data_IF_633495593441
#
_entry.id   IF_633495593441
#
_cell.length_a   1.000
_cell.length_b   1.000
_cell.length_c   1.000
_cell.angle_alpha   90.00
_cell.angle_beta   90.00
_cell.angle_gamma   90.00
#
_symmetry.space_group_name_H-M   'P 1'
#
loop_
_entity.id
_entity.type
_entity.pdbx_description
1 polymer ?
#
# COMPACT_ATOMS: atom_id res chain seq x y z
N UNK A 1 -6.84 20.72 15.36
CA UNK A 1 -6.54 20.66 17.13
C UNK A 1 -7.62 19.93 17.96
N UNK A 2 -7.08 19.04 18.70
CA UNK A 2 -8.49 18.18 19.77
C UNK A 2 -8.64 19.81 20.76
N UNK A 3 -10.26 20.31 20.47
CA UNK A 3 -10.81 21.28 21.22
C UNK A 3 -10.87 20.53 22.89
N UNK A 4 -11.20 21.12 23.89
CA UNK A 4 -11.15 21.40 25.23
C UNK A 4 -12.57 20.85 25.42
N UNK A 5 -13.09 19.35 25.98
CA UNK A 5 -14.34 19.11 26.44
C UNK A 5 -14.30 19.87 27.79
N UNK A 6 -16.12 19.49 27.70
CA UNK A 6 -16.44 20.02 29.10
C UNK A 6 -15.62 18.59 29.74
N UNK A 7 -15.01 19.31 31.05
CA UNK A 7 -14.38 18.49 32.09
C UNK A 7 -13.07 18.09 31.65
N UNK A 8 -11.87 19.06 30.60
CA UNK A 8 -10.92 18.74 30.74
C UNK A 8 -10.57 17.71 30.29
N UNK A 9 -11.14 16.81 29.39
CA UNK A 9 -10.97 15.74 29.00
C UNK A 9 -10.67 15.75 27.19
N UNK A 10 -9.53 15.90 26.93
CA UNK A 10 -9.54 15.24 24.89
C UNK A 10 -9.88 14.67 24.82
N UNK A 11 -11.23 14.85 23.76
CA UNK A 11 -11.95 13.83 22.98
C UNK A 11 -11.68 13.77 21.82
N UNK A 12 -11.96 12.53 20.84
CA UNK A 12 -11.69 13.11 19.44
C UNK A 12 -12.55 13.08 18.65
N UNK A 13 -13.09 14.22 18.51
CA UNK A 13 -13.91 14.67 17.54
C UNK A 13 -14.59 13.68 16.33
N UNK A 14 -13.63 13.17 15.12
CA UNK A 14 -13.18 12.91 14.50
C UNK A 14 -13.99 11.17 14.58
N UNK A 15 -14.11 10.06 14.92
CA UNK A 15 -14.43 8.83 15.47
C UNK A 15 -14.78 8.44 14.15
N UNK A 16 -15.16 8.47 12.96
CA UNK A 16 -15.47 8.06 11.53
C UNK A 16 -14.26 7.75 10.77
N UNK A 17 -12.75 8.35 11.15
CA UNK A 17 -12.28 7.99 10.88
C UNK A 17 -11.26 6.77 11.11
N UNK A 18 -11.55 6.32 12.20
CA UNK A 18 -11.29 4.95 13.00
C UNK A 18 -11.48 3.92 12.00
N UNK A 19 -12.02 3.94 10.92
CA UNK A 19 -12.24 2.98 10.33
C UNK A 19 -11.63 2.68 9.50
N UNK A 20 -11.93 1.26 9.18
CA UNK A 20 -10.27 0.57 7.89
C UNK A 20 -10.70 1.20 6.51
N UNK A 21 -10.29 1.49 5.49
CA UNK A 21 -10.11 2.02 4.23
C UNK A 21 -11.04 0.52 3.78
N UNK A 22 -12.28 1.00 3.00
CA UNK A 22 -13.10 -0.13 2.40
C UNK A 22 -11.82 -1.13 1.44
N UNK A 23 -10.86 -0.09 0.93
CA UNK A 23 -10.25 -0.97 -0.17
C UNK A 23 -8.89 -0.09 0.26
N UNK A 24 -7.92 -1.23 -0.08
CA UNK A 24 -6.16 -0.49 -0.05
C UNK A 24 -5.77 -1.43 -1.06
N UNK A 25 -5.18 -0.58 -2.23
CA UNK A 25 -4.21 -1.35 -3.68
C UNK A 25 -2.83 -0.85 -2.85
N UNK A 26 -2.25 -1.96 -2.85
CA UNK A 26 -0.40 -1.70 -2.98
C UNK A 26 0.10 -2.50 -3.70
N UNK A 27 1.27 -1.48 -4.28
CA UNK A 27 1.68 -1.41 -5.68
C UNK A 27 3.73 -1.33 -5.47
N UNK A 28 3.66 -1.81 -6.46
CA UNK A 28 5.16 -1.61 -6.93
C UNK A 28 5.43 -1.83 -8.33
N UNK A 29 6.52 -1.20 -8.50
CA UNK A 29 7.40 -0.66 -10.34
C UNK A 29 8.81 -1.88 -10.27
N UNK A 30 9.71 -1.96 -11.21
CA UNK A 30 10.32 -1.92 -11.92
C UNK A 30 10.75 -1.42 -12.71
N UNK A 31 11.97 -0.63 -12.80
CA UNK A 31 12.50 0.05 -14.10
C UNK A 31 13.94 -0.30 -14.50
N UNK A 32 13.79 -0.09 -15.78
CA UNK A 32 14.85 0.30 -16.48
C UNK A 32 15.90 0.78 -16.58
N UNK A 33 17.18 0.73 -16.26
CA UNK A 33 18.09 1.98 -15.77
C UNK A 33 18.70 2.20 -17.30
N UNK A 34 18.45 3.02 -18.33
CA UNK A 34 19.21 3.24 -19.18
C UNK A 34 20.39 4.07 -18.85
N UNK A 35 21.30 4.52 -19.48
CA UNK A 35 22.34 5.46 -19.43
C UNK A 35 22.53 6.47 -20.45
N UNK A 36 22.39 7.79 -19.66
CA UNK A 36 22.14 9.12 -20.21
C UNK A 36 23.47 10.12 -20.21
N UNK A 37 23.91 10.07 -21.65
CA UNK A 37 25.50 10.73 -21.97
C UNK A 37 25.36 12.28 -21.96
N UNK A 38 25.41 12.57 -20.54
CA UNK A 38 25.31 14.22 -20.80
C UNK A 38 26.51 14.70 -21.48
N UNK A 39 26.36 16.10 -21.43
CA UNK A 39 27.13 17.05 -22.07
C UNK A 39 28.73 17.68 -21.47
N UNK A 40 29.67 17.77 -21.59
CA UNK A 40 31.19 17.87 -21.19
C UNK A 40 30.66 18.98 -20.12
N UNK A 41 31.09 18.62 -18.30
CA UNK A 41 30.69 19.84 -17.24
C UNK A 41 31.86 20.79 -16.95
N UNK A 42 31.28 21.83 -17.08
CA UNK A 42 32.44 23.10 -16.42
C UNK A 42 32.84 22.57 -15.36
N UNK A 43 33.90 22.27 -14.96
CA UNK A 43 34.21 22.37 -13.42
C UNK A 43 34.54 23.42 -12.25
N UNK A 44 33.98 24.08 -12.85
CA UNK A 44 33.60 25.94 -12.09
C UNK A 44 32.61 25.93 -11.90
N UNK A 45 31.38 25.39 -11.98
CA UNK A 45 30.21 25.22 -12.11
C UNK A 45 29.39 24.10 -11.05
N UNK A 46 28.64 24.43 -10.37
CA UNK A 46 27.86 23.24 -9.78
C UNK A 46 27.02 22.85 -10.63
N UNK A 47 26.50 21.68 -11.44
CA UNK A 47 26.14 20.85 -12.10
C UNK A 47 25.30 19.59 -11.29
N UNK A 48 24.18 19.39 -11.87
CA UNK A 48 23.10 18.28 -11.63
C UNK A 48 23.14 17.52 -13.00
N UNK A 49 24.20 16.50 -12.72
CA UNK A 49 24.15 15.89 -14.34
C UNK A 49 23.20 14.50 -14.01
N UNK A 50 22.26 14.26 -14.83
CA UNK A 50 21.28 13.03 -14.59
C UNK A 50 21.94 12.01 -15.69
N UNK A 51 22.64 11.01 -14.80
CA UNK A 51 23.58 10.03 -15.35
C UNK A 51 22.89 8.54 -15.81
N UNK A 52 21.28 8.75 -15.24
CA UNK A 52 20.35 7.53 -15.73
C UNK A 52 18.95 8.04 -15.84
N UNK A 53 18.44 7.30 -16.60
CA UNK A 53 16.94 7.49 -17.33
C UNK A 53 16.14 6.32 -16.60
N UNK A 54 15.58 6.24 -15.72
CA UNK A 54 14.40 5.09 -15.36
C UNK A 54 13.26 5.29 -16.37
N UNK A 55 13.19 3.95 -17.27
CA UNK A 55 11.78 4.25 -17.49
C UNK A 55 11.31 2.38 -16.58
N UNK A 56 10.08 3.39 -16.32
CA UNK A 56 8.74 1.79 -15.56
C UNK A 56 8.56 0.83 -16.87
N UNK A 57 9.11 -0.16 -16.58
CA UNK A 57 9.01 -1.29 -17.52
C UNK A 57 8.08 -2.73 -16.94
N UNK A 58 7.93 -2.25 -15.77
CA UNK A 58 6.97 -4.11 -14.90
C UNK A 58 6.18 -2.99 -13.54
N UNK A 59 5.04 -3.22 -13.20
CA UNK A 59 4.47 -3.21 -12.34
C UNK A 59 3.82 -4.42 -11.57
N UNK A 60 3.68 -4.61 -10.32
CA UNK A 60 2.25 -5.09 -9.64
C UNK A 60 1.73 -4.44 -8.64
N UNK A 61 0.26 -4.90 -8.63
CA UNK A 61 -0.56 -4.54 -7.63
C UNK A 61 -1.20 -5.68 -7.17
N UNK A 62 -1.92 -5.71 -5.66
CA UNK A 62 -2.68 -6.01 -5.56
C UNK A 62 -3.93 -5.36 -4.70
N UNK A 63 -4.95 -5.54 -4.50
CA UNK A 63 -6.18 -5.13 -4.35
C UNK A 63 -7.10 -5.53 -2.86
N UNK A 64 -6.54 -5.12 -1.89
CA UNK A 64 -6.91 -5.45 -0.77
C UNK A 64 -8.28 -4.94 0.07
N UNK A 65 -9.22 -5.88 0.35
CA UNK A 65 -11.11 -5.34 0.89
C UNK A 65 -10.01 -5.23 2.36
N UNK A 66 -11.07 -4.24 3.24
CA UNK A 66 -10.99 -4.54 4.66
C UNK A 66 -11.22 -5.62 5.57
N UNK A 67 -11.64 -6.57 5.05
CA UNK A 67 -11.77 -8.13 5.59
C UNK A 67 -10.74 -9.05 5.43
N UNK A 68 -9.76 -8.57 4.51
CA UNK A 68 -8.56 -9.06 4.20
C UNK A 68 -8.62 -9.87 3.24
N UNK A 69 -9.93 -9.96 2.27
CA UNK A 69 -10.31 -10.75 1.11
C UNK A 69 -9.49 -9.61 -0.04
N UNK A 70 -8.36 -10.82 -0.98
CA UNK A 70 -7.78 -10.13 -2.32
C UNK A 70 -8.45 -10.99 -3.34
N UNK A 71 -8.24 -10.18 -4.57
CA UNK A 71 -8.25 -10.60 -5.65
C UNK A 71 -7.16 -11.26 -6.27
N UNK A 72 -6.25 -12.02 -7.30
CA UNK A 72 -5.24 -12.35 -7.34
C UNK A 72 -4.24 -10.93 -8.08
N UNK A 73 -3.11 -11.10 -7.43
CA UNK A 73 -2.23 -9.93 -8.02
C UNK A 73 -2.25 -9.69 -9.54
N UNK A 74 -2.40 -8.30 -10.29
CA UNK A 74 -2.04 -7.89 -11.20
C UNK A 74 -0.40 -7.58 -12.22
N UNK A 75 -0.25 -8.31 -12.39
CA UNK A 75 0.99 -7.74 -13.19
C UNK A 75 1.07 -7.18 -14.85
N UNK A 76 2.13 -6.70 -15.45
CA UNK A 76 2.06 -6.50 -16.37
C UNK A 76 3.93 -6.39 -16.43
N UNK A 77 4.46 -6.35 -17.36
CA UNK A 77 5.91 -6.04 -18.38
C UNK A 77 5.62 -5.71 -19.49
N UNK A 78 5.94 -3.92 -20.14
CA UNK A 78 5.81 -3.82 -21.44
C UNK A 78 5.69 -2.17 -21.53
N UNK A 79 6.39 -2.03 -22.29
CA UNK A 79 6.52 -0.39 -22.93
C UNK A 79 5.33 0.45 -22.09
N UNK A 80 5.79 1.47 -21.80
CA UNK A 80 4.44 2.27 -20.92
C UNK A 80 3.89 1.50 -20.16
N UNK A 81 4.73 0.62 -19.07
CA UNK A 81 3.97 0.35 -17.73
C UNK A 81 3.41 1.09 -16.91
N UNK A 82 3.53 2.31 -16.77
CA UNK A 82 3.13 3.32 -15.90
C UNK A 82 1.85 4.47 -16.48
N UNK A 83 2.09 4.37 -17.67
CA UNK A 83 0.49 4.86 -18.27
C UNK A 83 -0.20 3.26 -17.93
N UNK A 84 -0.17 2.34 -18.30
CA UNK A 84 -0.90 0.78 -18.23
C UNK A 84 -1.60 1.15 -16.75
N UNK A 85 -0.57 0.88 -16.04
CA UNK A 85 -0.67 1.22 -14.58
C UNK A 85 -1.81 1.89 -14.12
N UNK A 86 -1.79 2.88 -14.46
CA UNK A 86 -2.74 4.30 -14.75
C UNK A 86 -4.50 3.64 -14.73
N UNK A 87 -4.32 3.07 -16.08
CA UNK A 87 -5.52 3.07 -16.34
C UNK A 87 -5.90 1.56 -15.88
N UNK A 88 -5.03 0.81 -15.02
CA UNK A 88 -5.65 -0.50 -14.38
C UNK A 88 -6.30 0.31 -13.56
N UNK A 89 -5.56 1.14 -12.71
CA UNK A 89 -6.18 1.45 -11.18
C UNK A 89 -7.34 2.09 -11.51
N UNK A 90 -7.72 3.26 -12.75
CA UNK A 90 -8.91 3.83 -13.05
C UNK A 90 -9.99 2.67 -12.92
N UNK A 91 -9.29 1.60 -13.65
CA UNK A 91 -10.70 0.44 -13.87
C UNK A 91 -11.37 -0.05 -12.61
N UNK A 92 -10.28 -0.23 -11.20
CA UNK A 92 -10.47 -0.83 -10.35
C UNK A 92 -11.28 0.19 -9.32
N UNK A 93 -11.07 1.75 -9.46
CA UNK A 93 -11.71 2.57 -8.98
C UNK A 93 -13.02 2.39 -9.74
N UNK A 94 -13.30 2.60 -10.77
CA UNK A 94 -14.83 2.14 -11.37
C UNK A 94 -15.67 0.89 -10.80
N UNK A 95 -14.48 -0.25 -10.32
CA UNK A 95 -15.14 -1.33 -9.54
C UNK A 95 -15.41 -1.07 -8.71
N UNK A 96 -14.73 -0.69 -7.74
CA UNK A 96 -14.91 -0.37 -6.26
C UNK A 96 -16.22 0.90 -5.97
N UNK A 97 -16.10 1.63 -6.67
CA UNK A 97 -17.82 2.61 -7.07
C UNK A 97 -18.68 1.95 -7.38
N UNK A 98 -18.65 0.90 -7.92
CA UNK A 98 -19.88 -0.20 -7.82
C UNK A 98 -20.02 -0.28 -6.95
N UNK A 99 -19.06 -1.58 -5.94
CA UNK A 99 -19.26 -2.14 -5.36
C UNK A 99 -19.66 -0.99 -4.11
N UNK A 100 -19.52 0.31 -3.61
CA UNK A 100 -20.01 1.06 -2.87
C UNK A 100 -20.89 1.71 -2.92
N UNK A 101 -21.47 2.00 -4.05
CA UNK A 101 -23.21 2.07 -4.54
C UNK A 101 -23.80 0.85 -4.26
N UNK A 102 -23.75 0.05 -3.72
CA UNK A 102 -24.58 -1.19 -3.27
C UNK A 102 -24.28 -2.08 -2.06
N UNK A 103 -24.28 -1.40 -1.21
CA UNK A 103 -23.68 -1.80 -0.18
C UNK A 103 -24.45 -2.98 0.38
N UNK A 104 -24.24 -3.71 0.73
CA UNK A 104 -24.39 -4.91 1.43
C UNK A 104 -25.37 -5.35 2.61
N UNK A 105 -26.88 -5.72 2.64
CA UNK A 105 -27.23 -5.98 3.97
C UNK A 105 -26.62 -6.96 5.01
N UNK A 106 -27.27 -5.62 6.24
CA UNK A 106 -26.84 -6.48 7.61
C UNK A 106 -27.06 -7.77 7.95
N UNK A 107 -25.73 -8.48 8.03
CA UNK A 107 -25.71 -10.00 8.66
C UNK A 107 -25.36 -9.99 10.27
N UNK A 108 -26.60 -10.42 10.82
CA UNK A 108 -26.59 -10.17 12.77
C UNK A 108 -26.71 -11.85 12.81
N UNK A 109 -25.64 -12.32 13.64
CA UNK A 109 -25.71 -13.93 14.54
C UNK A 109 -26.38 -13.85 15.65
N UNK A 110 -26.48 -14.65 16.52
CA UNK A 110 -27.54 -14.79 17.67
C UNK A 110 -26.64 -13.90 18.57
N UNK A 111 -25.21 -14.28 18.50
CA UNK A 111 -24.35 -13.26 19.46
C UNK A 111 -24.32 -11.74 19.11
N UNK A 112 -24.37 -10.89 18.05
CA UNK A 112 -24.39 -9.60 17.76
C UNK A 112 -25.66 -9.54 18.01
N UNK A 113 -27.05 -10.12 18.38
CA UNK A 113 -28.09 -9.46 18.55
C UNK A 113 -27.84 -9.23 20.11
N UNK A 114 -27.68 -10.54 20.68
CA UNK A 114 -27.18 -10.26 22.13
C UNK A 114 -26.51 -9.05 23.10
N UNK A 115 -25.21 -8.87 22.04
CA UNK A 115 -24.25 -7.72 21.95
C UNK A 115 -25.02 -6.59 21.80
N UNK A 116 -26.12 -6.91 21.07
CA UNK A 116 -26.67 -4.81 20.24
C UNK A 116 -27.80 -4.94 21.83
N UNK A 117 -28.61 -5.60 21.97
CA UNK A 117 -29.09 -5.54 23.34
C UNK A 117 -28.81 -4.97 24.35
N UNK A 118 -27.64 -5.94 24.77
CA UNK A 118 -26.91 -5.60 25.98
C UNK A 118 -26.05 -3.94 26.02
N UNK A 119 -26.07 -4.01 25.04
CA UNK A 119 -24.93 -2.45 24.86
C UNK A 119 -25.24 -1.32 25.81
N UNK A 120 -24.47 -0.72 26.17
CA UNK A 120 -25.42 0.53 27.08
C UNK A 120 -24.44 1.44 26.73
N UNK A 121 -23.36 1.83 25.62
CA UNK A 121 -22.48 2.35 24.71
C UNK A 121 -22.48 2.63 23.74
N UNK A 122 -22.07 3.26 22.85
CA UNK A 122 -21.81 3.64 21.32
C UNK A 122 -21.04 3.54 20.57
N UNK A 123 -20.23 2.40 20.20
CA UNK A 123 -19.05 1.57 19.32
C UNK A 123 -18.31 2.60 18.90
N UNK A 124 -18.42 3.54 18.74
CA UNK A 124 -18.34 5.02 17.56
C UNK A 124 -17.11 5.88 18.37
N UNK A 125 -18.31 6.70 19.41
CA UNK A 125 -17.65 7.78 20.47
C UNK A 125 -18.03 7.38 21.95
N UNK A 126 -18.07 6.32 21.95
CA UNK A 126 -18.07 5.70 23.58
C UNK A 126 -19.32 6.04 24.24
N UNK A 127 -19.92 6.80 24.44
CA UNK A 127 -20.98 7.45 24.76
C UNK A 127 -22.15 7.10 24.92
N UNK A 128 -22.83 7.25 26.37
CA UNK A 128 -23.88 6.56 26.97
C UNK A 128 -25.50 6.41 25.29
N UNK A 129 -25.63 5.37 25.21
CA UNK A 129 -26.88 5.37 23.89
C UNK A 129 -27.93 5.82 24.55
N UNK A 130 -28.40 5.77 25.33
CA UNK A 130 -29.69 6.26 26.53
C UNK A 130 -30.98 6.42 25.25
N UNK A 131 -31.32 5.00 24.63
CA UNK A 131 -32.51 4.78 24.01
C UNK A 131 -32.08 5.23 22.67
N UNK A 132 -30.83 6.18 22.47
CA UNK A 132 -30.84 6.17 20.57
C UNK A 132 -29.16 4.93 20.35
N UNK A 133 -30.22 3.71 19.90
CA UNK A 133 -29.36 2.46 19.73
C UNK A 133 -29.79 1.96 18.48
N UNK A 134 -28.72 2.67 17.04
CA UNK A 134 -29.20 2.00 15.66
C UNK A 134 -27.86 0.98 15.66
N UNK A 135 -27.99 0.18 14.81
CA UNK A 135 -27.03 -1.24 13.80
C UNK A 135 -26.15 -0.56 13.62
N UNK A 136 -25.00 -0.60 13.48
CA UNK A 136 -23.81 -0.15 12.69
C UNK A 136 -23.19 -1.40 12.00
N UNK A 137 -23.23 -1.25 10.71
CA UNK A 137 -22.37 -2.29 10.04
C UNK A 137 -21.44 -2.10 8.68
N UNK A 138 -20.46 -3.32 8.39
CA UNK A 138 -19.88 -2.78 7.28
C UNK A 138 -20.45 -2.75 5.88
N UNK A 139 -20.98 -1.63 5.42
CA UNK A 139 -21.19 -1.83 3.77
C UNK A 139 -20.87 -2.79 2.95
N UNK A 140 -19.68 -3.49 3.28
CA UNK A 140 -18.29 -3.85 1.89
C UNK A 140 -18.89 -5.49 2.49
N UNK A 141 -18.84 -5.68 3.74
CA UNK A 141 -19.36 -7.11 4.21
C UNK A 141 -20.51 -7.52 4.63
N UNK A 142 -21.45 -6.51 5.10
CA UNK A 142 -22.34 -7.12 5.48
C UNK A 142 -22.64 -6.97 7.80
N UNK A 143 -21.22 -7.04 7.75
CA UNK A 143 -20.90 -7.91 9.39
C UNK A 143 -21.18 -6.58 10.26
N UNK A 144 -22.00 -7.14 10.97
CA UNK A 144 -22.52 -5.99 12.24
C UNK A 144 -21.24 -5.02 13.16
N UNK A 145 -21.51 -3.95 13.28
CA UNK A 145 -19.81 -3.44 13.90
C UNK A 145 -20.14 -3.31 15.37
N UNK A 146 -21.56 -2.80 15.68
CA UNK A 146 -21.69 -2.69 17.11
C UNK A 146 -23.18 -1.48 17.49
N UNK A 147 -23.75 -1.47 18.18
CA UNK A 147 -24.46 -0.56 18.76
C UNK A 147 -23.87 1.47 18.44
N UNK A 148 -24.95 1.85 17.68
CA UNK A 148 -24.25 3.33 17.76
C UNK A 148 -25.37 4.55 17.93
N UNK A 149 -25.20 5.51 18.06
CA UNK A 149 -25.90 6.56 18.01
C UNK A 149 -26.28 7.08 16.80
N UNK A 150 -27.18 7.40 16.21
CA UNK A 150 -27.87 7.68 14.53
C UNK A 150 -26.75 8.35 13.79
N UNK A 151 -26.55 9.28 14.76
CA UNK A 151 -25.40 10.51 14.12
C UNK A 151 -24.14 9.71 13.92
N UNK A 152 -23.75 9.00 15.06
CA UNK A 152 -22.62 8.47 14.45
C UNK A 152 -22.36 7.48 13.39
N UNK A 153 -23.46 6.91 13.17
CA UNK A 153 -24.08 5.44 12.36
C UNK A 153 -23.95 6.53 10.88
N UNK A 154 -25.04 7.62 11.04
CA UNK A 154 -24.42 8.30 9.70
C UNK A 154 -23.44 8.72 9.11
N UNK A 155 -22.16 8.79 10.18
CA UNK A 155 -20.77 9.60 9.79
C UNK A 155 -20.10 8.47 8.95
N UNK A 156 -20.13 7.27 9.22
CA UNK A 156 -19.83 6.18 8.82
C UNK A 156 -20.15 5.40 7.83
N UNK A 157 -21.12 5.99 7.06
CA UNK A 157 -21.75 6.11 5.83
C UNK A 157 -20.79 5.88 5.11
N UNK A 158 -20.21 5.02 3.88
CA UNK A 158 -19.61 4.85 2.61
C UNK A 158 -20.31 5.99 1.81
N UNK A 159 -19.32 6.82 1.02
CA UNK A 159 -19.88 7.20 -0.44
C UNK A 159 -19.28 6.83 -1.66
N UNK A 160 -19.84 6.35 -2.46
CA UNK A 160 -19.09 5.90 -3.83
C UNK A 160 -18.75 7.08 -4.57
N UNK A 161 -19.32 8.10 -4.42
CA UNK A 161 -18.50 9.25 -5.08
C UNK A 161 -17.80 10.21 -4.29
N UNK A 162 -16.82 9.49 -2.92
CA UNK A 162 -16.34 10.66 -2.02
C UNK A 162 -15.52 9.61 -1.35
N UNK A 163 -15.17 8.48 -1.18
CA UNK A 163 -14.38 7.51 -0.80
C UNK A 163 -13.61 7.56 -1.38
N UNK A 164 -12.48 7.98 -1.01
CA UNK A 164 -10.60 7.97 -1.46
C UNK A 164 -10.22 6.09 -0.66
N UNK A 165 -9.70 5.95 -2.35
CA UNK A 165 -9.11 4.31 -2.37
C UNK A 165 -7.78 4.86 -1.96
N UNK A 166 -6.95 4.54 -1.30
CA UNK A 166 -5.80 3.93 -0.88
C UNK A 166 -4.72 3.34 -1.75
N UNK A 167 -3.35 4.07 -2.80
CA UNK A 167 -2.69 2.99 -3.67
C UNK A 167 -1.16 3.47 -2.27
N UNK A 168 -1.17 2.67 -2.09
CA UNK A 168 0.16 2.19 -1.48
C UNK A 168 1.47 1.68 -1.66
N UNK A 169 2.54 2.64 -1.82
CA UNK A 169 3.86 2.08 -2.57
C UNK A 169 4.70 2.03 -1.37
N UNK A 170 6.04 1.54 -1.11
CA UNK A 170 7.13 1.80 -0.10
C UNK A 170 7.99 2.65 -0.72
N UNK A 171 8.23 3.58 -0.42
CA UNK A 171 9.49 4.72 -1.02
C UNK A 171 8.74 5.09 -1.83
N UNK A 172 7.97 6.18 -2.19
CA UNK A 172 7.15 6.09 -3.23
C UNK A 172 7.79 7.65 -3.66
N UNK A 173 8.11 8.28 -2.54
CA UNK A 173 8.26 9.73 -2.83
C UNK A 173 10.06 10.11 -3.14
N UNK A 174 10.81 8.53 -2.99
CA UNK A 174 11.90 8.58 -3.54
C UNK A 174 12.14 8.15 -4.95
N UNK A 175 11.16 7.96 -5.57
CA UNK A 175 11.36 6.97 -6.96
C UNK A 175 10.16 7.06 -7.78
N UNK A 176 9.17 6.19 -7.77
CA UNK A 176 8.03 5.98 -8.26
C UNK A 176 6.84 7.05 -8.46
N UNK A 177 7.40 8.40 -7.60
CA UNK A 177 6.74 9.40 -7.78
C UNK A 177 6.98 10.46 -8.94
N UNK A 178 8.11 10.30 -9.30
CA UNK A 178 8.68 10.39 -10.68
C UNK A 178 7.65 9.92 -12.40
N UNK A 179 8.06 8.61 -11.78
CA UNK A 179 7.77 7.76 -13.00
C UNK A 179 5.86 8.34 -13.24
N UNK A 180 5.02 7.63 -12.32
CA UNK A 180 3.54 8.03 -11.68
C UNK A 180 3.43 9.28 -12.45
N UNK A 181 4.07 10.46 -12.20
CA UNK A 181 3.52 12.50 -12.52
C UNK A 181 3.92 12.23 -13.56
N UNK A 182 5.24 11.60 -14.50
CA UNK A 182 5.04 11.66 -16.31
C UNK A 182 4.11 11.10 -16.77
N UNK A 183 3.56 10.01 -15.71
CA UNK A 183 2.61 9.32 -16.91
C UNK A 183 1.29 9.78 -16.74
N UNK A 184 1.02 10.51 -15.29
CA UNK A 184 -0.55 11.17 -15.37
C UNK A 184 -0.75 12.15 -16.19
N UNK A 185 0.36 12.73 -16.66
CA UNK A 185 -0.47 13.75 -17.97
C UNK A 185 -0.85 13.22 -19.03
N UNK A 186 -0.71 11.88 -19.30
CA UNK A 186 -1.33 11.03 -20.70
C UNK A 186 -2.69 10.23 -20.19
N UNK A 187 -2.61 10.67 -19.16
CA UNK A 187 -4.16 9.84 -18.67
C UNK A 187 -5.17 10.79 -17.90
N UNK A 188 -6.50 10.32 -18.63
CA UNK A 188 -7.24 11.67 -17.86
C UNK A 188 -7.88 11.43 -16.82
N UNK A 189 -8.06 12.34 -15.96
CA UNK A 189 -8.95 12.15 -14.88
C UNK A 189 -8.51 13.79 -13.59
N UNK A 190 -9.36 13.94 -12.84
CA UNK A 190 -8.86 14.96 -11.94
C UNK A 190 -7.82 14.84 -10.84
N UNK A 191 -6.39 15.46 -11.37
CA UNK A 191 -5.26 15.44 -10.34
C UNK A 191 -5.28 16.13 -9.53
N UNK A 192 -5.11 16.02 -8.56
CA UNK A 192 -4.59 16.57 -6.92
C UNK A 192 -3.25 16.54 -6.38
N UNK A 193 -2.15 17.50 -6.56
CA UNK A 193 -1.25 17.09 -5.87
C UNK A 193 -0.88 18.22 -4.57
N UNK A 194 -0.44 17.25 -3.27
CA UNK A 194 0.14 18.28 -2.16
C UNK A 194 1.80 18.03 -2.88
N UNK A 195 2.43 18.92 -2.95
CA UNK A 195 4.20 18.80 -3.43
C UNK A 195 4.96 19.14 -1.68
N UNK A 196 5.92 18.69 -1.59
CA UNK A 196 7.12 19.05 -0.47
C UNK A 196 7.59 20.07 -1.33
N UNK A 197 8.26 20.14 -2.40
CA UNK A 197 8.80 21.44 -2.89
C UNK A 197 9.04 19.86 -4.89
N UNK A 198 9.19 21.24 -5.60
CA UNK A 198 9.25 20.83 -6.65
C UNK A 198 9.66 19.54 -7.44
N UNK A 199 10.55 18.87 -6.61
CA UNK A 199 10.91 17.50 -6.68
C UNK A 199 10.16 16.34 -6.03
N UNK A 200 9.63 16.61 -5.19
CA UNK A 200 8.88 15.44 -3.91
C UNK A 200 7.73 15.62 -3.52
N UNK A 201 7.00 14.85 -3.38
CA UNK A 201 5.50 14.86 -3.78
C UNK A 201 5.18 14.74 -2.35
N UNK A 202 4.03 15.10 -1.66
CA UNK A 202 3.97 14.69 -0.07
C UNK A 202 2.61 13.71 -0.71
N UNK A 203 1.87 13.85 -1.24
CA UNK A 203 1.00 12.84 -1.94
C UNK A 203 0.18 13.66 -3.36
N UNK A 204 -0.45 12.92 -3.92
CA UNK A 204 -1.31 13.11 -4.99
C UNK A 204 -2.37 11.80 -5.49
N UNK A 205 -2.94 12.48 -5.99
CA UNK A 205 -4.43 11.69 -6.22
C UNK A 205 -4.98 12.11 -8.04
N UNK A 206 -5.31 10.79 -8.48
CA UNK A 206 -6.05 10.67 -9.59
C UNK A 206 -7.59 10.42 -9.50
N UNK A 207 -8.40 11.09 -9.35
CA UNK A 207 -9.91 10.90 -9.13
C UNK A 207 -10.06 10.55 -7.72
N UNK A 208 -10.70 9.33 -7.24
CA UNK A 208 -10.37 9.14 -5.76
C UNK A 208 -9.30 8.45 -5.52
N UNK A 209 -8.20 7.88 -6.77
CA UNK A 209 -7.18 6.95 -6.14
C UNK A 209 -6.28 7.77 -5.24
N UNK A 210 -5.91 7.76 -4.36
CA UNK A 210 -4.68 8.75 -3.66
C UNK A 210 -4.00 7.79 -2.89
N UNK A 211 -2.34 8.02 -4.12
CA UNK A 211 -1.16 7.54 -3.95
C UNK A 211 -0.50 8.18 -2.30
N UNK A 212 0.06 7.07 -1.28
CA UNK A 212 0.66 7.11 -0.06
C UNK A 212 1.80 6.19 -0.14
N UNK A 213 3.24 7.34 0.82
CA UNK A 213 4.36 6.72 0.70
C UNK A 213 4.13 6.28 1.81
N UNK A 214 4.26 4.49 1.83
CA UNK A 214 3.93 3.94 3.26
C UNK A 214 5.84 4.28 4.34
N UNK A 215 6.90 4.11 4.00
CA UNK A 215 7.95 4.53 4.40
C UNK A 215 7.91 5.91 5.16
N UNK A 216 6.72 6.82 5.15
CA UNK A 216 6.70 7.80 6.12
C UNK A 216 6.25 7.97 6.77
N UNK A 217 5.86 6.75 7.72
CA UNK A 217 5.45 5.47 9.17
C UNK A 217 5.98 4.53 9.48
N UNK A 218 5.90 3.80 8.30
CA UNK A 218 6.84 2.34 8.65
C UNK A 218 8.45 3.20 7.88
N UNK A 219 9.07 3.69 9.67
CA UNK A 219 10.06 4.48 9.28
C UNK A 219 11.58 3.36 9.14
N UNK A 220 11.53 2.09 8.73
CA UNK A 220 12.21 1.39 7.63
C UNK A 220 12.21 0.79 6.32
N UNK A 221 13.08 0.23 6.16
CA UNK A 221 13.30 -0.51 4.99
C UNK A 221 12.13 -1.93 4.96
N UNK A 222 11.70 -2.03 4.23
CA UNK A 222 10.28 -3.10 3.47
C UNK A 222 11.19 -4.76 4.12
N UNK A 223 12.25 -4.94 4.28
CA UNK A 223 13.44 -5.81 4.38
C UNK A 223 13.36 -6.11 6.10
N UNK A 224 13.54 -4.41 6.92
CA UNK A 224 13.59 -4.53 8.10
C UNK A 224 12.05 -5.29 8.91
N UNK A 225 11.00 -4.34 8.00
CA UNK A 225 10.13 -4.50 8.20
C UNK A 225 9.03 -5.60 8.52
N UNK A 226 9.26 -6.69 7.16
CA UNK A 226 9.46 -8.12 6.92
C UNK A 226 10.03 -8.92 8.06
N UNK A 227 11.33 -8.56 8.42
CA UNK A 227 11.72 -9.28 9.54
C UNK A 227 11.29 -9.08 10.71
N UNK A 228 10.86 -7.95 11.12
CA UNK A 228 10.58 -7.60 12.68
C UNK A 228 8.51 -8.14 12.63
N UNK A 229 8.13 -9.04 11.38
CA UNK A 229 6.97 -9.36 11.99
C UNK A 229 7.58 -10.78 11.98
N UNK A 230 5.78 -11.72 12.41
CA UNK A 230 6.25 -12.88 12.86
C UNK A 230 6.02 -13.47 11.09
N UNK A 231 6.50 -15.13 10.55
CA UNK A 231 5.53 -15.39 9.52
C UNK A 231 4.45 -16.02 9.46
N UNK A 232 3.74 -16.42 10.86
CA UNK A 232 2.23 -16.53 10.59
C UNK A 232 1.57 -15.27 10.20
N UNK A 233 1.85 -13.93 10.61
CA UNK A 233 1.02 -12.38 10.53
C UNK A 233 1.28 -12.59 8.53
N UNK A 234 2.08 -13.11 7.55
CA UNK A 234 1.72 -12.88 6.42
C UNK A 234 0.67 -13.67 5.79
N UNK A 235 -0.34 -13.54 6.32
CA UNK A 235 -1.47 -14.18 5.88
C UNK A 235 -2.10 -14.06 4.25
N UNK A 236 -1.66 -12.63 3.94
CA UNK A 236 -1.51 -12.34 2.32
C UNK A 236 -0.76 -13.15 1.70
N UNK A 237 -0.04 -13.13 1.56
CA UNK A 237 1.47 -13.84 0.66
C UNK A 237 1.50 -15.14 1.17
N UNK A 238 0.90 -16.17 1.85
CA UNK A 238 0.20 -17.43 2.24
C UNK A 238 -0.74 -17.74 1.51
N UNK A 239 -1.61 -16.72 1.20
CA UNK A 239 -2.61 -17.11 0.17
C UNK A 239 -1.95 -17.18 -1.13
N UNK A 240 -1.15 -16.46 -1.77
CA UNK A 240 -0.58 -16.74 -3.27
C UNK A 240 0.77 -17.61 -3.53
N UNK A 241 0.94 -17.85 -1.90
CA UNK A 241 2.41 -18.85 -1.74
C UNK A 241 2.12 -19.47 -0.52
N UNK A 242 0.95 -21.05 -0.57
CA UNK A 242 0.80 -21.77 0.44
C UNK A 242 2.53 -23.03 1.01
N UNK A 243 3.10 -22.61 0.04
CA UNK A 243 4.28 -23.38 0.27
C UNK A 243 5.49 -22.74 1.49
N UNK A 244 5.07 -23.49 2.56
CA UNK A 244 5.69 -22.59 3.89
C UNK A 244 7.47 -22.80 3.50
N UNK A 245 7.85 -23.61 2.63
CA UNK A 245 9.52 -23.55 2.69
C UNK A 245 9.83 -22.52 1.17
N UNK A 246 9.25 -22.18 0.26
CA UNK A 246 8.94 -21.17 -0.82
C UNK A 246 8.77 -19.81 -0.24
N UNK A 247 7.71 -19.68 0.37
CA UNK A 247 7.03 -18.31 1.31
C UNK A 247 8.45 -17.86 2.30
N UNK A 248 8.96 -19.00 3.00
CA UNK A 248 10.20 -18.72 3.39
C UNK A 248 11.01 -17.96 2.80
N UNK A 249 11.81 -18.36 1.97
CA UNK A 249 12.28 -17.90 0.96
C UNK A 249 11.98 -16.20 0.44
N UNK A 250 10.64 -16.36 0.29
CA UNK A 250 10.27 -14.52 -0.24
C UNK A 250 10.69 -14.04 0.86
N UNK A 251 10.26 -14.01 1.87
CA UNK A 251 10.33 -13.63 2.96
C UNK A 251 11.80 -12.91 3.83
N UNK A 252 13.00 -13.95 2.88
CA UNK A 252 14.49 -13.11 3.06
C UNK A 252 14.27 -11.93 2.18
N UNK A 253 14.96 -10.73 2.87
CA UNK A 253 15.64 -10.09 1.45
C UNK A 253 16.25 -10.29 0.06
N UNK A 254 15.23 -10.07 -0.80
CA UNK A 254 15.95 -10.35 -2.19
C UNK A 254 17.28 -9.42 -3.02
N UNK A 255 17.73 -9.81 -3.70
CA UNK A 255 18.80 -9.01 -4.46
C UNK A 255 18.46 -8.72 -5.91
N UNK A 256 18.94 -7.61 -6.42
CA UNK A 256 17.71 -7.46 -8.02
C UNK A 256 19.05 -7.12 -8.63
N UNK A 257 19.58 -6.91 -9.79
CA UNK A 257 20.96 -6.37 -10.59
C UNK A 257 20.26 -5.32 -11.19
N UNK A 258 20.00 -3.66 -10.62
CA UNK A 258 19.47 -2.54 -11.34
C UNK A 258 19.99 -2.24 -12.11
N UNK A 259 21.68 -2.14 -12.08
CA UNK A 259 22.29 -1.49 -13.43
C UNK A 259 22.64 -2.47 -14.37
N UNK A 260 22.30 -3.89 -14.42
CA UNK A 260 22.74 -4.59 -15.40
C UNK A 260 21.10 -4.19 -16.32
N UNK A 261 19.84 -4.17 -15.82
CA UNK A 261 18.51 -4.43 -16.16
C UNK A 261 18.34 -2.65 -17.17
N UNK A 262 19.29 -2.81 -17.99
CA UNK A 262 19.02 -1.59 -18.68
C UNK A 262 18.66 -1.32 -20.04
N UNK A 263 18.16 -2.43 -20.63
CA UNK A 263 17.34 -2.73 -21.91
C UNK A 263 16.75 -3.90 -21.86
N UNK A 264 15.50 -3.91 -22.94
CA UNK A 264 14.38 -5.10 -22.73
C UNK A 264 14.81 -5.66 -22.99
N UNK A 265 15.91 -6.60 -23.82
CA UNK A 265 16.54 -7.44 -24.34
C UNK A 265 17.08 -8.51 -22.58
N UNK A 266 17.24 -7.97 -21.96
CA UNK A 266 17.82 -8.80 -20.64
C UNK A 266 16.47 -9.37 -20.33
N UNK A 267 15.21 -9.00 -20.45
CA UNK A 267 14.00 -9.78 -19.70
C UNK A 267 13.98 -10.94 -20.25
N UNK A 268 14.64 -11.04 -21.35
CA UNK A 268 14.69 -12.21 -22.56
C UNK A 268 15.82 -13.10 -22.09
N UNK A 269 16.52 -13.05 -21.33
CA UNK A 269 17.98 -13.94 -20.71
C UNK A 269 17.48 -14.98 -19.98
N UNK A 270 17.98 -16.18 -20.32
CA UNK A 270 17.36 -17.42 -19.28
C UNK A 270 18.24 -17.54 -18.32
N UNK A 271 19.29 -17.18 -18.27
CA UNK A 271 19.91 -17.32 -16.80
C UNK A 271 19.92 -16.26 -15.87
N UNK A 272 20.33 -16.75 -14.84
CA UNK A 272 20.73 -15.83 -13.61
C UNK A 272 22.56 -15.19 -13.51
N UNK A 273 22.00 -13.58 -13.69
CA UNK A 273 23.48 -12.90 -14.23
C UNK A 273 24.51 -13.06 -13.07
N UNK A 274 25.73 -13.21 -14.05
CA UNK A 274 26.84 -13.22 -12.78
C UNK A 274 26.78 -12.44 -11.78
N UNK A 275 27.28 -12.69 -10.28
CA UNK A 275 27.43 -11.57 -9.42
C UNK A 275 28.00 -10.55 -9.06
N UNK A 276 28.65 -10.30 -9.99
CA UNK A 276 29.31 -8.95 -10.35
C UNK A 276 28.51 -7.65 -10.72
N UNK A 277 27.30 -7.98 -11.77
CA UNK A 277 26.28 -7.12 -12.15
C UNK A 277 25.33 -7.11 -11.20
N UNK A 278 25.54 -7.35 -9.88
CA UNK A 278 24.64 -6.85 -8.80
C UNK A 278 25.37 -5.84 -8.08
N UNK A 279 26.28 -5.24 -8.30
CA UNK A 279 26.94 -4.30 -8.03
C UNK A 279 26.15 -2.84 -7.80
N UNK A 280 26.06 -2.49 -6.69
CA UNK A 280 25.15 -1.00 -6.31
C UNK A 280 25.83 0.10 -6.64
N UNK A 281 26.03 1.10 -7.35
CA UNK A 281 25.95 2.22 -7.12
C UNK A 281 25.71 3.14 -5.70
N UNK A 282 24.63 3.15 -5.57
CA UNK A 282 23.77 3.64 -4.43
C UNK A 282 24.53 3.33 -3.43
N UNK A 283 25.04 2.13 -2.63
CA UNK A 283 25.59 1.35 -1.81
C UNK A 283 27.37 1.71 -1.56
N UNK A 284 28.28 1.31 -3.30
CA UNK A 284 29.08 1.58 -3.89
C UNK A 284 29.43 -0.08 -3.43
N UNK A 285 28.62 -0.84 -3.08
CA UNK A 285 29.30 -2.87 -2.72
C UNK A 285 28.57 -3.75 -4.16
N UNK A 286 28.92 -4.25 -3.94
CA UNK A 286 28.57 -5.77 -4.38
C UNK A 286 27.52 -6.48 -3.55
N UNK A 287 26.99 -7.33 -3.61
CA UNK A 287 25.84 -8.42 -2.89
C UNK A 287 27.08 -9.23 -2.34
N UNK A 288 26.96 -9.64 -1.18
CA UNK A 288 27.70 -10.67 -0.43
C UNK A 288 27.54 -12.20 -1.09
N UNK A 289 28.08 -13.07 -1.18
CA UNK A 289 27.86 -14.38 -1.49
C UNK A 289 26.51 -15.37 -1.03
N UNK A 290 26.08 -14.76 0.12
CA UNK A 290 25.18 -15.78 0.78
C UNK A 290 23.68 -15.26 0.07
N UNK A 291 24.24 -13.79 -0.17
CA UNK A 291 22.97 -12.81 -1.14
C UNK A 291 22.63 -13.51 -2.62
N UNK A 292 23.38 -13.83 -3.04
CA UNK A 292 23.70 -14.61 -4.39
C UNK A 292 23.34 -15.34 -4.71
N UNK A 293 24.05 -16.69 -3.66
CA UNK A 293 23.51 -18.62 -3.16
C UNK A 293 22.02 -18.36 -3.35
N UNK A 294 21.25 -17.27 -2.16
CA UNK A 294 20.22 -17.07 -2.17
C UNK A 294 19.34 -16.50 -3.42
N UNK A 295 19.72 -15.95 -4.44
CA UNK A 295 19.30 -15.48 -5.34
C UNK A 295 18.97 -16.60 -6.61
N UNK A 296 20.07 -17.37 -7.02
CA UNK A 296 20.22 -18.87 -7.72
C UNK A 296 18.90 -19.80 -6.67
N UNK A 297 19.33 -19.70 -5.45
CA UNK A 297 18.26 -20.70 -4.84
C UNK A 297 16.57 -19.99 -5.17
N UNK A 298 16.25 -19.12 -5.36
CA UNK A 298 15.14 -18.38 -5.70
C UNK A 298 14.89 -18.71 -7.33
N UNK A 299 15.49 -18.29 -7.83
CA UNK A 299 15.47 -18.73 -9.34
C UNK A 299 15.14 -20.31 -9.35
N UNK A 300 15.83 -21.19 -9.16
CA UNK A 300 15.77 -23.01 -9.09
C UNK A 300 14.39 -22.99 -8.66
N UNK A 301 14.25 -22.89 -7.35
CA UNK A 301 13.08 -22.98 -6.42
C UNK A 301 11.56 -22.27 -6.92
N UNK A 302 11.63 -21.10 -7.69
CA UNK A 302 10.37 -21.05 -8.32
C UNK A 302 10.40 -20.82 -9.90
N UNK A 303 11.17 -21.85 -10.43
CA UNK A 303 11.46 -22.26 -11.79
C UNK A 303 11.40 -20.83 -13.10
N UNK A 304 12.11 -19.66 -12.53
CA UNK A 304 12.67 -19.11 -13.51
C UNK A 304 13.00 -19.01 -14.98
N UNK A 305 12.53 -18.81 -15.90
CA UNK A 305 13.29 -19.55 -16.81
C UNK A 305 13.74 -18.08 -17.71
N UNK A 306 13.14 -17.16 -17.99
CA UNK A 306 13.70 -15.95 -18.07
C UNK A 306 14.53 -14.55 -16.87
N UNK A 307 14.98 -14.15 -17.30
CA UNK A 307 14.97 -12.75 -15.90
C UNK A 307 14.05 -11.74 -15.91
N UNK A 308 12.98 -12.25 -17.12
CA UNK A 308 11.32 -11.30 -16.83
C UNK A 308 11.48 -11.82 -16.18
N UNK A 309 11.11 -13.47 -15.47
CA UNK A 309 10.39 -13.80 -14.62
C UNK A 309 10.67 -13.72 -13.42
N UNK A 310 12.33 -13.55 -13.54
CA UNK A 310 12.98 -13.16 -11.93
C UNK A 310 11.98 -11.76 -11.26
N UNK A 311 12.43 -11.16 -12.70
CA UNK A 311 11.63 -9.54 -12.24
C UNK A 311 10.52 -9.44 -11.99
N UNK A 312 8.95 -10.04 -12.28
CA UNK A 312 8.05 -10.40 -11.78
C UNK A 312 7.59 -10.97 -10.62
N UNK A 313 8.23 -12.05 -10.38
CA UNK A 313 8.58 -12.60 -8.90
C UNK A 313 9.32 -11.81 -7.38
N UNK A 314 10.12 -10.92 -8.21
CA UNK A 314 10.95 -9.81 -7.37
C UNK A 314 9.39 -8.48 -7.08
N UNK A 315 8.52 -8.03 -8.23
CA UNK A 315 8.09 -7.14 -8.01
C UNK A 315 6.60 -7.43 -7.26
N UNK A 316 6.04 -8.96 -7.41
CA UNK A 316 5.03 -9.09 -6.63
C UNK A 316 5.13 -9.50 -5.19
N UNK A 317 6.37 -10.12 -4.87
CA UNK A 317 7.16 -10.46 -3.72
C UNK A 317 7.08 -9.69 -2.61
N UNK A 318 7.70 -7.79 -3.21
CA UNK A 318 7.10 -6.73 -2.46
C UNK A 318 6.04 -6.41 -2.39
N UNK A 319 5.29 -6.52 -3.53
CA UNK A 319 3.80 -6.24 -3.52
C UNK A 319 3.14 -6.89 -2.08
N UNK A 320 3.42 -7.94 -2.21
CA UNK A 320 2.39 -9.22 -1.31
C UNK A 320 3.15 -8.99 0.46
N UNK A 321 4.50 -8.67 0.34
CA UNK A 321 5.02 -8.43 1.88
C UNK A 321 4.61 -6.79 2.50
N UNK A 322 4.35 -6.40 1.35
CA UNK A 322 4.06 -4.79 1.73
C UNK A 322 2.69 -4.91 2.54
N UNK A 323 1.55 -5.63 1.34
CA UNK A 323 0.29 -6.04 1.95
C UNK A 323 0.23 -5.78 3.59
N UNK A 324 0.93 -7.12 3.68
CA UNK A 324 1.21 -8.28 5.19
C UNK A 324 1.42 -6.91 5.74
N UNK A 325 2.52 -6.45 5.28
CA UNK A 325 3.23 -5.79 6.81
C UNK A 325 2.74 -4.41 6.85
N UNK A 326 1.52 -4.25 5.78
CA UNK A 326 1.00 -2.91 6.21
C UNK A 326 -0.51 -3.21 6.79
N UNK A 327 -0.91 -4.12 6.93
CA UNK A 327 -2.25 -4.57 7.42
C UNK A 327 -1.81 -4.75 8.92
N UNK A 328 -0.57 -5.79 9.33
CA UNK A 328 -0.05 -5.95 10.67
C UNK A 328 0.13 -4.60 11.28
N UNK A 329 0.51 -3.44 10.82
CA UNK A 329 0.56 -2.04 11.28
C UNK A 329 -0.92 -1.63 11.07
N UNK A 330 -1.76 -1.83 10.53
CA UNK A 330 -3.36 -1.25 10.65
C UNK A 330 -4.05 -1.59 12.48
N UNK A 331 -3.55 -3.25 12.47
CA UNK A 331 -3.81 -3.65 13.75
C UNK A 331 -3.53 -2.97 15.29
N UNK A 332 -4.57 -2.46 15.97
CA UNK A 332 -4.24 -2.49 17.41
C UNK A 332 -3.45 -3.31 17.92
N UNK A 333 -3.08 -3.04 18.83
CA UNK A 333 -1.96 -3.76 19.52
C UNK A 333 -2.69 -5.05 20.70
N UNK A 334 -2.12 -6.47 20.56
CA UNK A 334 -3.00 -7.14 21.20
C UNK A 334 -3.34 -7.43 22.66
N UNK A 335 -2.52 -6.83 23.46
CA UNK A 335 -1.77 -6.58 24.76
C UNK A 335 -2.62 -5.61 25.85
N UNK A 336 -3.93 -5.20 25.08
CA UNK A 336 -4.40 -4.41 25.35
C UNK A 336 -6.09 -4.37 25.94
N UNK A 337 -6.72 -5.59 26.03
CA UNK A 337 -8.13 -5.79 26.54
C UNK A 337 -8.44 -5.33 27.53
N UNK A 338 -8.27 -4.36 28.20
CA UNK A 338 -8.63 -3.82 29.85
C UNK A 338 -9.39 -2.20 29.58
N UNK A 339 -8.14 -1.66 28.74
CA UNK A 339 -8.39 -0.03 28.33
C UNK A 339 -8.08 0.47 26.71
N UNK A 340 -7.40 0.17 26.14
CA UNK A 340 -7.29 0.58 24.48
C UNK A 340 -8.24 0.03 23.12
N UNK A 341 -9.75 0.20 23.51
CA UNK A 341 -10.58 0.16 22.05
C UNK A 341 -9.70 2.03 21.37
N UNK A 342 -9.24 2.57 22.08
CA UNK A 342 -8.51 4.47 21.78
C UNK A 342 -7.34 4.30 20.95
N UNK A 343 -6.44 3.52 20.51
CA UNK A 343 -5.19 3.67 19.74
C UNK A 343 -5.84 3.65 17.99
N UNK A 344 -6.15 4.73 17.73
CA UNK A 344 -5.71 5.15 16.19
C UNK A 344 -4.27 4.77 15.57
N UNK A 345 -4.04 3.81 15.23
CA UNK A 345 -2.81 3.22 14.41
C UNK A 345 -2.00 4.61 13.66
N UNK A 346 -1.20 5.33 13.79
CA UNK A 346 -0.36 6.32 12.54
C UNK A 346 -1.08 6.05 11.66
N UNK A 347 -1.04 4.79 10.85
CA UNK A 347 -1.77 4.45 9.45
C UNK A 347 -2.89 5.27 9.63
N UNK A 348 -4.13 4.61 10.52
CA UNK A 348 -5.51 5.02 10.25
C UNK A 348 -5.85 6.70 10.64
N UNK A 349 -4.73 7.18 11.23
CA UNK A 349 -4.86 8.80 11.46
C UNK A 349 -4.09 9.28 10.32
N UNK A 350 -3.10 8.78 9.66
CA UNK A 350 -2.56 9.31 8.36
C UNK A 350 -3.59 9.37 7.38
N UNK A 351 -4.68 8.05 7.16
CA UNK A 351 -5.39 7.60 6.04
C UNK A 351 -6.50 8.78 6.28
N UNK A 352 -7.20 9.06 7.81
CA UNK A 352 -8.30 9.96 7.90
C UNK A 352 -7.55 11.28 7.66
N UNK A 353 -6.73 11.80 8.23
CA UNK A 353 -6.23 13.22 7.53
C UNK A 353 -5.93 13.44 6.29
N UNK A 354 -5.72 12.50 5.52
CA UNK A 354 -5.63 12.69 3.90
C UNK A 354 -7.14 12.50 3.13
N UNK A 355 -8.18 12.06 4.18
CA UNK A 355 -9.48 12.35 3.96
C UNK A 355 -10.03 13.58 4.13
N UNK A 356 -9.51 14.23 4.80
CA UNK A 356 -10.25 15.82 4.92
C UNK A 356 -9.58 17.10 4.51
N UNK A 357 -8.82 17.10 3.44
CA UNK A 357 -8.50 18.10 2.75
C UNK A 357 -9.28 18.15 1.11
N UNK A 358 -10.73 18.67 1.18
CA UNK A 358 -10.62 19.65 -0.02
C UNK A 358 -11.09 20.78 1.22
N UNK A 359 -10.59 22.08 0.06
CA UNK A 359 -10.75 23.63 0.63
C UNK A 359 -12.65 23.21 -0.13
N UNK A 360 -13.02 24.00 0.77
CA UNK A 360 -14.56 24.75 0.25
C UNK A 360 -14.24 25.71 -1.07
#
# INVERSE_FOLDING_TARGET
>A
MPQEGKEGKLTFQNHHKQLPAPYIIYADFEALTTKVEGPELDPTKSNTQRTQHHEACSYCYVKVRCDGKTEAPVEYRGRGAAEHFLRALQKEERGIQKALANPKAMKMTSKDWESHRTASRCHVCDGLLEGDSVRDHCHITGKYRGAAHSACNLKLRLSAKTTTIPVVFHNLRGYDSHLLMQAISKVEGQVSCISNNTEKYISFSLGQLRFIDSAQFLLASLDKLVAANRPEAFHITAQYEPDQYKRALLMRKGVYPYEYMDSWERFEETQLPPKEVFYSKLSGANISDSDYAHAQRIWETFGCQTLGNYTDLYCRTDVLLLADVFKNFERPPRNNMGWTRRIITPVQAYLGMLSSKRPE
#
